data_IF_189045503691
#
_entry.id   IF_189045503691
#
_cell.length_a   1.000
_cell.length_b   1.000
_cell.length_c   1.000
_cell.angle_alpha   90.00
_cell.angle_beta   90.00
_cell.angle_gamma   90.00
#
_symmetry.space_group_name_H-M   'P 1'
#
loop_
_entity.id
_entity.type
_entity.pdbx_description
1 polymer ?
#
# COMPACT_ATOMS: atom_id res chain seq x y z
N UNK A 1 10.79 14.10 17.97
CA UNK A 1 10.06 13.51 17.22
C UNK A 1 10.08 13.86 15.88
N UNK A 2 9.60 12.84 14.97
CA UNK A 2 9.56 12.86 13.12
C UNK A 2 8.25 12.47 13.09
N UNK A 3 6.85 13.01 12.83
CA UNK A 3 5.73 12.91 12.52
C UNK A 3 6.03 13.61 10.87
N UNK A 4 5.28 12.63 9.94
CA UNK A 4 5.82 12.16 8.21
C UNK A 4 4.06 11.99 8.11
N UNK A 5 4.50 12.81 6.84
CA UNK A 5 2.69 12.57 6.06
C UNK A 5 1.45 12.96 6.93
N UNK A 6 1.77 14.14 7.73
CA UNK A 6 0.22 14.58 8.58
C UNK A 6 -0.97 14.76 7.75
N UNK A 7 -0.75 14.90 6.86
CA UNK A 7 -2.20 15.08 5.94
C UNK A 7 -2.85 13.90 5.64
N UNK A 8 -1.99 12.47 6.19
CA UNK A 8 -2.86 11.22 6.15
C UNK A 8 -3.79 10.72 7.65
N UNK A 9 -3.52 11.57 8.24
CA UNK A 9 -4.19 11.75 9.81
C UNK A 9 -5.44 11.78 9.74
N UNK A 10 -6.43 10.92 10.61
CA UNK A 10 -7.53 11.14 10.28
C UNK A 10 -8.44 12.86 11.11
N UNK A 11 -8.99 13.18 10.61
CA UNK A 11 -9.53 14.69 10.79
C UNK A 11 -9.86 15.06 12.27
N UNK A 12 -9.98 13.98 13.09
CA UNK A 12 -10.48 14.41 14.50
C UNK A 12 -9.02 14.19 15.15
N UNK A 13 -8.10 13.13 15.05
CA UNK A 13 -6.89 13.12 15.70
C UNK A 13 -5.81 13.83 15.05
N UNK A 14 -5.88 14.66 13.83
CA UNK A 14 -5.16 15.89 13.50
C UNK A 14 -5.30 16.88 14.38
N UNK A 15 -6.39 17.24 14.64
CA UNK A 15 -6.82 18.28 15.59
C UNK A 15 -6.29 18.08 17.10
N UNK A 16 -6.27 16.88 17.74
CA UNK A 16 -6.04 16.37 19.23
C UNK A 16 -4.54 16.84 18.99
N UNK A 17 -3.81 16.38 18.00
CA UNK A 17 -2.48 16.31 17.96
C UNK A 17 -1.55 17.79 17.51
N UNK A 18 -2.40 18.47 17.18
CA UNK A 18 -2.13 19.99 16.89
C UNK A 18 -2.56 20.71 17.85
N UNK A 19 -3.38 20.72 19.03
CA UNK A 19 -3.30 21.22 20.10
C UNK A 19 -2.63 20.83 21.20
N UNK A 20 -2.26 19.74 21.25
CA UNK A 20 -0.90 18.97 21.93
C UNK A 20 0.54 19.29 21.20
N UNK A 21 0.13 18.85 20.26
CA UNK A 21 2.10 20.09 19.63
C UNK A 21 1.86 21.35 20.39
N UNK A 22 0.87 22.74 19.88
CA UNK A 22 0.75 23.51 20.16
C UNK A 22 0.96 24.05 22.05
N UNK A 23 0.27 23.35 22.45
CA UNK A 23 -0.15 22.92 24.08
C UNK A 23 1.54 23.12 25.17
N UNK A 24 2.16 22.27 24.51
CA UNK A 24 3.42 21.90 24.89
C UNK A 24 4.87 23.35 24.20
N UNK A 25 4.34 23.77 23.28
CA UNK A 25 5.19 25.59 23.11
C UNK A 25 4.63 26.60 24.14
N UNK A 26 3.37 26.54 24.26
CA UNK A 26 2.93 27.77 24.66
C UNK A 26 3.15 27.80 26.61
N UNK A 27 3.72 26.63 27.43
CA UNK A 27 4.18 26.96 28.62
C UNK A 27 5.45 26.93 29.10
N UNK A 28 5.07 28.46 29.44
CA UNK A 28 6.78 29.38 29.90
C UNK A 28 7.17 28.48 31.18
N UNK A 29 7.36 26.84 31.41
CA UNK A 29 7.71 26.54 32.20
C UNK A 29 8.95 25.58 32.02
N UNK A 30 10.13 26.88 32.63
CA UNK A 30 11.35 26.82 32.55
C UNK A 30 11.65 25.49 32.83
N UNK A 31 11.43 23.90 32.68
CA UNK A 31 11.99 22.69 32.69
C UNK A 31 11.81 21.69 32.55
N UNK A 32 10.79 21.79 31.24
CA UNK A 32 10.48 20.46 30.60
C UNK A 32 11.07 20.13 29.17
N UNK A 33 12.07 19.49 29.42
CA UNK A 33 12.39 18.63 27.76
C UNK A 33 12.62 19.38 26.55
N UNK A 34 13.78 18.91 25.91
CA UNK A 34 14.72 19.58 24.54
C UNK A 34 13.37 18.69 23.43
N UNK A 35 12.30 19.01 23.53
CA UNK A 35 11.48 18.33 22.48
C UNK A 35 11.13 19.02 21.25
N UNK A 36 12.54 18.30 20.15
CA UNK A 36 11.97 18.97 18.75
C UNK A 36 11.24 18.15 17.84
N UNK A 37 10.78 18.74 17.51
CA UNK A 37 9.64 18.06 16.07
C UNK A 37 10.05 18.41 14.57
N UNK A 38 9.47 17.03 13.81
CA UNK A 38 10.10 17.54 12.53
C UNK A 38 8.65 17.05 11.52
N UNK A 39 8.19 18.01 11.63
CA UNK A 39 6.94 17.67 10.38
C UNK A 39 7.00 17.83 8.98
N UNK A 40 6.29 16.66 8.14
CA UNK A 40 6.02 16.98 6.89
C UNK A 40 4.50 16.98 6.65
N UNK A 41 4.09 17.68 5.34
CA UNK A 41 2.72 17.07 5.16
C UNK A 41 2.63 18.06 4.00
N UNK A 42 1.60 17.22 2.93
CA UNK A 42 1.11 18.25 1.83
C UNK A 42 0.64 19.48 1.67
N UNK A 43 0.65 20.72 1.10
CA UNK A 43 0.26 21.84 1.32
C UNK A 43 -1.48 22.71 1.00
N UNK A 44 -2.06 20.80 1.34
CA UNK A 44 -3.48 21.15 1.00
C UNK A 44 -4.17 22.48 1.80
N UNK A 45 -4.57 23.51 1.95
CA UNK A 45 -4.91 24.55 2.42
C UNK A 45 -5.80 24.29 3.32
N UNK A 46 -7.02 23.51 3.02
CA UNK A 46 -7.63 22.98 4.81
C UNK A 46 -6.46 22.22 5.59
N UNK A 47 -5.65 21.71 5.62
CA UNK A 47 -4.49 21.36 6.62
C UNK A 47 -3.39 22.57 7.00
N UNK A 48 -3.23 23.01 5.95
CA UNK A 48 -2.52 24.03 5.99
C UNK A 48 -2.96 25.44 6.90
N UNK A 49 -4.45 25.60 7.19
CA UNK A 49 -5.11 26.53 7.68
C UNK A 49 -5.16 26.15 9.27
N UNK A 50 -5.32 24.73 10.11
CA UNK A 50 -5.37 24.42 10.88
C UNK A 50 -4.15 24.62 11.88
N UNK A 51 -2.90 25.03 11.48
CA UNK A 51 -1.89 24.88 11.74
C UNK A 51 -1.18 25.81 11.20
N UNK A 52 -1.77 26.96 10.95
CA UNK A 52 -0.91 28.08 10.18
C UNK A 52 -0.06 28.85 11.51
N UNK A 53 -0.68 28.85 12.86
CA UNK A 53 0.09 29.17 14.07
C UNK A 53 1.24 28.92 14.47
N UNK A 54 1.40 27.16 13.90
CA UNK A 54 2.73 27.19 14.16
C UNK A 54 3.57 27.07 12.93
N UNK A 55 3.21 27.18 11.75
CA UNK A 55 3.92 27.63 10.76
C UNK A 55 4.30 29.16 10.34
N UNK A 56 3.71 30.55 11.58
CA UNK A 56 4.66 31.39 11.64
C UNK A 56 5.28 31.48 12.66
N UNK A 57 5.17 30.16 14.04
CA UNK A 57 6.50 30.43 14.96
C UNK A 57 7.58 29.49 15.10
N UNK A 58 7.40 28.56 13.46
CA UNK A 58 8.46 28.03 13.52
C UNK A 58 9.31 27.74 12.22
N UNK A 59 10.85 27.34 12.17
CA UNK A 59 11.16 27.17 10.46
C UNK A 59 10.02 26.41 9.65
N UNK A 60 9.75 26.60 8.53
CA UNK A 60 9.59 25.73 7.28
C UNK A 60 9.98 25.82 6.44
N UNK A 61 10.11 24.59 5.26
CA UNK A 61 11.01 24.28 4.14
C UNK A 61 9.49 23.86 3.47
N UNK A 62 9.19 24.58 2.40
CA UNK A 62 8.77 24.35 0.95
C UNK A 62 9.28 23.49 -0.07
N UNK A 63 9.07 22.64 -0.04
CA UNK A 63 9.20 21.52 -1.30
C UNK A 63 8.61 21.45 -2.34
N UNK A 64 8.92 22.87 -3.53
CA UNK A 64 8.09 22.30 -4.66
C UNK A 64 8.05 21.38 -5.16
N UNK A 65 7.22 20.38 -5.07
CA UNK A 65 6.97 19.00 -6.15
C UNK A 65 6.10 19.07 -7.43
N UNK A 66 5.68 20.65 -7.63
CA UNK A 66 4.67 20.62 -8.73
C UNK A 66 5.05 21.86 -9.52
N UNK A 67 5.40 22.79 -9.01
CA UNK A 67 5.94 24.59 -9.18
C UNK A 67 7.39 24.53 -10.23
N UNK A 68 8.40 23.60 -9.77
CA UNK A 68 9.84 23.97 -10.93
C UNK A 68 9.99 22.58 -11.60
N UNK A 69 9.31 22.27 -12.60
CA UNK A 69 9.26 21.11 -13.63
C UNK A 69 10.60 20.42 -13.83
N UNK A 70 11.48 22.19 -14.21
CA UNK A 70 12.30 21.90 -14.75
C UNK A 70 14.00 21.57 -14.10
N UNK A 71 13.88 22.01 -13.26
CA UNK A 71 14.69 21.87 -11.60
C UNK A 71 14.69 20.41 -11.23
N UNK A 72 13.44 20.07 -11.19
CA UNK A 72 13.13 18.81 -10.47
C UNK A 72 13.35 17.64 -11.84
N UNK A 73 13.27 18.05 -13.06
CA UNK A 73 13.51 17.23 -14.49
C UNK A 73 15.01 17.33 -14.37
N UNK A 74 15.66 17.97 -13.70
CA UNK A 74 17.50 17.71 -13.45
C UNK A 74 18.10 17.31 -12.34
N UNK A 75 17.10 17.73 -11.42
CA UNK A 75 17.39 16.55 -10.08
C UNK A 75 17.28 14.64 -10.54
N UNK A 76 16.42 14.67 -11.17
CA UNK A 76 15.72 13.14 -11.25
C UNK A 76 17.07 12.23 -12.69
N UNK A 77 17.22 13.54 -13.44
CA UNK A 77 18.38 12.78 -14.11
C UNK A 77 19.38 12.44 -13.49
N UNK A 78 19.71 12.98 -12.43
CA UNK A 78 20.78 12.98 -12.00
C UNK A 78 20.63 11.38 -11.29
N UNK A 79 19.42 11.12 -10.69
CA UNK A 79 18.98 9.67 -9.85
C UNK A 79 18.92 8.82 -10.69
N UNK A 80 18.48 9.09 -11.91
CA UNK A 80 18.67 8.23 -13.47
C UNK A 80 19.98 7.62 -13.53
N UNK A 81 21.26 8.67 -13.64
CA UNK A 81 22.38 8.50 -13.89
C UNK A 81 22.83 7.42 -12.71
N UNK A 82 22.33 7.73 -11.38
CA UNK A 82 23.22 7.25 -10.45
C UNK A 82 22.82 5.29 -10.23
N UNK A 83 21.51 5.61 -10.41
CA UNK A 83 20.72 4.56 -10.64
C UNK A 83 21.43 3.39 -11.78
N UNK A 84 21.89 3.60 -12.66
CA UNK A 84 21.88 2.95 -13.79
C UNK A 84 23.25 2.80 -13.44
N UNK A 85 24.70 3.40 -12.78
CA UNK A 85 25.45 3.44 -12.07
C UNK A 85 25.34 1.64 -11.42
N UNK A 86 24.40 1.81 -10.49
CA UNK A 86 23.64 0.74 -9.57
C UNK A 86 23.52 -0.41 -10.54
N UNK A 87 22.66 -0.26 -11.21
CA UNK A 87 21.82 -1.51 -12.54
C UNK A 87 23.11 -2.17 -13.08
N UNK A 88 24.76 -1.27 -13.38
CA UNK A 88 25.16 -1.56 -14.10
C UNK A 88 26.20 -2.95 -13.19
N UNK A 89 26.37 -2.78 -11.92
CA UNK A 89 27.03 -3.33 -11.16
C UNK A 89 26.24 -4.72 -10.73
N UNK A 90 25.35 -4.74 -10.60
CA UNK A 90 24.64 -5.87 -10.66
C UNK A 90 23.98 -6.67 -11.87
N UNK A 91 24.21 -5.72 -13.01
CA UNK A 91 23.71 -6.28 -14.53
C UNK A 91 25.20 -5.91 -15.51
N UNK A 92 26.12 -6.28 -15.24
CA UNK A 92 26.80 -5.90 -16.22
C UNK A 92 26.34 -5.14 -17.86
N UNK A 93 27.25 -3.81 -17.68
CA UNK A 93 26.56 -3.16 -19.42
C UNK A 93 27.81 -2.66 -19.80
N UNK A 94 28.12 -2.89 -21.17
CA UNK A 94 29.25 -1.97 -21.72
C UNK A 94 28.47 -0.25 -21.58
N UNK A 95 29.72 0.86 -22.22
CA UNK A 95 29.27 1.53 -22.00
C UNK A 95 28.99 2.48 -23.08
N UNK A 96 28.26 1.80 -24.38
CA UNK A 96 27.52 2.06 -25.00
C UNK A 96 26.36 2.45 -24.80
N UNK A 97 26.20 0.78 -24.13
CA UNK A 97 24.47 0.28 -24.06
C UNK A 97 24.11 1.25 -22.58
N UNK A 98 25.21 0.98 -21.46
CA UNK A 98 24.54 2.23 -20.66
C UNK A 98 24.52 3.20 -20.51
N UNK A 99 25.82 4.18 -22.12
CA UNK A 99 24.90 5.66 -22.22
C UNK A 99 23.89 5.67 -22.68
N UNK A 100 23.22 4.88 -23.88
CA UNK A 100 22.07 4.54 -25.01
C UNK A 100 20.88 4.61 -23.61
N UNK A 101 21.03 3.36 -22.69
CA UNK A 101 19.72 3.54 -21.41
C UNK A 101 19.47 4.51 -20.90
N UNK A 102 20.69 5.38 -20.72
CA UNK A 102 20.80 6.70 -19.75
C UNK A 102 19.88 7.58 -20.75
N UNK A 103 20.40 7.91 -22.12
CA UNK A 103 19.76 8.73 -22.77
C UNK A 103 18.19 8.56 -23.27
N UNK A 104 17.43 7.43 -23.19
CA UNK A 104 16.47 6.87 -23.19
C UNK A 104 15.67 7.16 -21.95
N UNK A 105 16.29 6.83 -21.00
CA UNK A 105 15.25 6.97 -19.82
C UNK A 105 14.99 8.97 -19.32
N UNK A 106 16.26 9.49 -20.05
CA UNK A 106 16.33 10.73 -19.43
C UNK A 106 15.17 11.64 -20.47
N UNK A 107 14.96 10.83 -21.57
CA UNK A 107 14.08 11.31 -22.39
C UNK A 107 12.82 11.46 -22.28
N UNK A 108 12.31 10.77 -21.03
CA UNK A 108 11.13 9.81 -21.10
C UNK A 108 10.43 10.97 -20.30
N UNK A 109 8.62 11.51 -20.67
CA UNK A 109 8.13 13.12 -20.00
C UNK A 109 7.93 12.57 -18.85
N UNK A 110 7.18 13.23 -17.77
CA UNK A 110 6.19 13.20 -16.81
C UNK A 110 7.12 12.05 -15.45
N UNK A 111 8.25 11.84 -15.76
CA UNK A 111 8.74 11.33 -14.62
C UNK A 111 9.04 11.42 -13.43
N UNK A 112 8.56 10.73 -12.51
CA UNK A 112 9.12 10.90 -11.07
C UNK A 112 9.98 9.94 -10.24
N UNK A 113 10.35 10.22 -9.14
CA UNK A 113 11.35 9.79 -8.27
C UNK A 113 11.21 8.16 -8.23
N UNK A 114 9.25 8.29 -7.84
CA UNK A 114 9.26 6.76 -7.87
C UNK A 114 8.70 6.18 -8.90
N UNK A 115 8.37 6.92 -9.90
CA UNK A 115 8.54 6.09 -11.24
C UNK A 115 9.80 5.66 -11.61
N UNK A 116 11.18 6.22 -11.39
CA UNK A 116 12.35 5.71 -11.85
C UNK A 116 12.56 4.92 -10.56
N UNK A 117 12.12 4.77 -9.56
CA UNK A 117 12.40 3.51 -8.58
C UNK A 117 11.53 1.95 -9.40
N UNK A 118 10.14 2.52 -9.71
CA UNK A 118 9.64 1.31 -10.57
C UNK A 118 10.68 1.16 -11.63
N UNK A 119 10.94 1.69 -12.50
CA UNK A 119 11.29 1.55 -13.59
C UNK A 119 12.77 0.09 -13.54
N UNK A 120 13.50 0.81 -12.57
CA UNK A 120 14.73 0.50 -11.66
C UNK A 120 14.47 -0.76 -11.74
N UNK A 121 13.13 -1.41 -10.20
CA UNK A 121 13.18 -2.51 -9.79
C UNK A 121 12.88 -3.58 -11.40
N UNK A 122 11.51 -3.22 -12.04
CA UNK A 122 11.62 -3.86 -13.32
C UNK A 122 12.99 -4.31 -14.05
N UNK A 123 13.81 -3.31 -14.23
CA UNK A 123 15.09 -3.71 -15.15
C UNK A 123 16.09 -4.60 -14.46
N UNK A 124 15.98 -4.18 -13.26
CA UNK A 124 16.88 -5.80 -12.06
C UNK A 124 16.18 -6.63 -12.26
N UNK A 125 14.59 -7.17 -12.42
CA UNK A 125 13.91 -8.43 -12.33
C UNK A 125 14.20 -9.06 -13.70
N UNK A 126 14.27 -8.26 -14.81
CA UNK A 126 13.67 -8.59 -16.26
C UNK A 126 15.08 -8.50 -16.72
N UNK A 127 15.37 -10.16 -17.30
CA UNK A 127 16.41 -9.71 -18.36
C UNK A 127 16.12 -9.42 -20.16
N UNK A 128 17.05 -8.27 -20.10
CA UNK A 128 17.01 -7.72 -21.58
C UNK A 128 18.21 -8.20 -22.46
N UNK A 129 17.84 -8.11 -23.78
CA UNK A 129 18.75 -8.06 -24.80
C UNK A 129 20.08 -6.94 -24.51
N UNK A 130 21.42 -7.27 -24.22
CA UNK A 130 21.99 -6.01 -23.88
C UNK A 130 22.90 -5.48 -25.40
N UNK A 131 22.28 -5.15 -26.29
CA UNK A 131 21.96 -4.24 -27.21
C UNK A 131 21.24 -3.31 -27.13
N UNK A 132 21.99 -2.20 -28.45
CA UNK A 132 20.92 -0.92 -28.80
C UNK A 132 19.28 -1.25 -28.69
N UNK A 133 19.04 -2.41 -30.20
CA UNK A 133 17.74 -2.91 -30.75
C UNK A 133 17.25 -3.50 -28.98
N UNK A 134 17.83 -4.36 -28.42
CA UNK A 134 17.42 -4.97 -27.13
C UNK A 134 17.26 -3.34 -26.18
N UNK A 135 17.78 -3.06 -25.96
CA UNK A 135 17.60 -1.53 -24.89
C UNK A 135 16.55 -0.75 -25.34
N UNK A 136 16.72 -0.61 -26.55
CA UNK A 136 15.04 -0.04 -27.64
C UNK A 136 13.77 -1.08 -27.52
N UNK A 137 13.81 -2.16 -27.62
CA UNK A 137 12.87 -2.67 -27.36
C UNK A 137 12.16 -2.97 -25.62
N UNK A 138 13.32 -2.98 -24.78
CA UNK A 138 13.26 -2.75 -23.44
C UNK A 138 12.04 -1.46 -22.83
N UNK A 139 12.72 -0.22 -23.40
CA UNK A 139 12.38 1.11 -23.09
C UNK A 139 10.75 0.95 -23.86
N UNK A 140 10.48 0.69 -24.44
CA UNK A 140 9.29 0.52 -25.44
C UNK A 140 8.31 -0.19 -24.41
N UNK A 141 8.40 -0.88 -23.52
CA UNK A 141 7.64 -1.98 -22.66
C UNK A 141 7.57 -1.34 -21.40
N UNK A 142 8.21 -0.46 -21.08
CA UNK A 142 8.24 0.46 -20.06
C UNK A 142 7.49 1.39 -19.95
N UNK A 143 6.84 1.52 -18.76
CA UNK A 143 5.46 2.51 -18.44
C UNK A 143 6.27 3.89 -18.92
N UNK A 144 5.37 5.02 -19.35
CA UNK A 144 5.46 6.32 -19.66
C UNK A 144 5.46 7.47 -18.42
N UNK A 145 4.88 6.56 -17.47
CA UNK A 145 4.31 7.77 -16.66
C UNK A 145 4.12 6.78 -15.10
N UNK A 146 3.68 7.28 -14.12
CA UNK A 146 3.48 6.50 -12.99
C UNK A 146 2.51 5.71 -12.83
N UNK A 147 0.94 5.81 -13.78
CA UNK A 147 0.19 5.50 -13.61
C UNK A 147 -0.05 3.94 -14.70
N UNK A 148 0.65 4.21 -15.40
CA UNK A 148 1.24 3.35 -16.66
C UNK A 148 1.47 1.98 -15.91
N UNK A 149 2.73 2.57 -14.83
CA UNK A 149 3.75 1.82 -14.01
C UNK A 149 3.32 0.77 -13.15
N UNK A 150 1.83 1.71 -11.75
CA UNK A 150 0.62 0.99 -11.59
C UNK A 150 0.20 -0.16 -12.27
N UNK A 151 -0.43 0.31 -13.53
CA UNK A 151 -1.30 -0.82 -14.49
C UNK A 151 -0.25 -1.96 -14.87
N UNK A 152 0.71 -1.58 -15.26
CA UNK A 152 1.80 -3.09 -15.91
C UNK A 152 2.05 -4.14 -14.16
N UNK A 153 2.48 -3.14 -12.89
CA UNK A 153 2.48 -4.02 -11.93
C UNK A 153 1.46 -4.97 -12.05
N UNK A 154 0.15 -4.22 -11.72
CA UNK A 154 -1.22 -5.02 -11.45
C UNK A 154 -1.29 -5.83 -12.19
N UNK A 155 -1.42 -5.85 -13.74
CA UNK A 155 -1.44 -6.65 -14.51
C UNK A 155 -0.47 -7.94 -15.13
N UNK A 156 0.73 -7.91 -14.13
CA UNK A 156 1.34 -9.24 -14.29
C UNK A 156 0.73 -10.68 -13.89
N UNK A 157 -0.18 -10.51 -12.98
CA UNK A 157 -0.64 -11.87 -12.89
C UNK A 157 -1.85 -11.83 -13.10
N UNK A 158 -2.70 -13.32 -13.42
CA UNK A 158 -4.00 -13.73 -13.88
C UNK A 158 -4.87 -13.81 -12.49
N UNK A 159 -4.44 -13.34 -12.19
CA UNK A 159 -5.38 -13.59 -10.64
C UNK A 159 -6.18 -12.37 -10.44
N UNK A 160 -6.92 -11.74 -11.45
CA UNK A 160 -7.31 -9.91 -11.36
C UNK A 160 -8.80 -10.03 -9.91
N UNK A 161 -9.11 -11.20 -9.60
CA UNK A 161 -10.39 -11.47 -8.19
C UNK A 161 -9.92 -11.25 -7.21
N UNK A 162 -8.55 -12.20 -6.82
CA UNK A 162 -7.93 -11.74 -5.94
C UNK A 162 -6.93 -10.63 -5.57
N UNK A 163 -6.26 -9.91 -6.87
CA UNK A 163 -5.47 -9.10 -6.34
C UNK A 163 -6.41 -8.05 -6.06
N UNK A 164 -7.93 -8.13 -6.88
CA UNK A 164 -9.13 -6.92 -6.28
C UNK A 164 -9.27 -7.21 -5.20
N UNK A 165 -9.69 -8.46 -4.42
CA UNK A 165 -10.10 -8.35 -3.05
C UNK A 165 -8.70 -7.83 -2.52
N UNK A 166 -7.59 -7.97 -2.39
CA UNK A 166 -6.63 -8.15 -1.36
C UNK A 166 -6.41 -6.25 -1.51
N UNK A 167 -6.74 -6.26 -2.38
CA UNK A 167 -6.85 -3.86 -2.55
C UNK A 167 -7.72 -3.32 -2.03
N UNK A 168 -8.80 -3.71 -2.16
CA UNK A 168 -10.05 -3.18 -1.62
C UNK A 168 -10.09 -3.27 -0.36
N UNK A 169 -9.27 -4.55 0.31
CA UNK A 169 -9.32 -4.94 1.78
C UNK A 169 -8.52 -3.34 2.73
N UNK A 170 -7.41 -3.82 1.62
CA UNK A 170 -6.17 -2.59 1.82
C UNK A 170 -6.67 -0.84 2.19
N UNK A 171 -7.77 -0.78 1.12
CA UNK A 171 -8.31 0.17 0.78
C UNK A 171 -9.48 0.89 1.85
N UNK A 172 -10.03 -0.04 2.61
CA UNK A 172 -11.00 0.12 3.54
C UNK A 172 -11.06 -0.33 4.85
N UNK A 173 -9.41 -0.60 4.94
CA UNK A 173 -8.61 -0.74 6.22
C UNK A 173 -8.66 0.40 7.01
N UNK A 174 -9.33 0.56 8.31
CA UNK A 174 -8.95 1.94 8.87
C UNK A 174 -7.50 1.89 9.48
N UNK A 175 -6.75 0.93 9.49
CA UNK A 175 -5.44 0.74 10.23
C UNK A 175 -4.80 -0.14 8.86
N UNK A 176 -3.61 -0.47 8.66
CA UNK A 176 -2.39 -0.91 8.13
C UNK A 176 -3.15 -2.95 8.69
N UNK A 177 -3.07 -4.06 7.73
CA UNK A 177 -3.81 -4.53 8.39
C UNK A 177 -2.36 -6.00 8.48
N UNK A 178 -1.92 -6.46 9.03
CA UNK A 178 -1.08 -7.32 9.53
C UNK A 178 -1.28 -8.69 8.20
N UNK A 179 -0.08 -9.55 8.23
CA UNK A 179 0.37 -10.37 7.32
C UNK A 179 -1.00 -11.60 7.47
N UNK A 180 -0.87 -11.62 8.69
CA UNK A 180 -2.20 -12.90 9.40
C UNK A 180 -3.61 -12.38 8.97
N UNK A 181 -3.73 -11.31 9.32
CA UNK A 181 -5.02 -10.93 9.19
C UNK A 181 -5.79 -10.66 7.82
N UNK A 182 -4.67 -10.21 7.03
CA UNK A 182 -4.82 -10.03 5.42
C UNK A 182 -4.82 -11.57 4.67
N UNK A 183 -4.06 -12.89 5.21
CA UNK A 183 -4.24 -14.18 4.96
C UNK A 183 -5.86 -14.69 5.31
N UNK A 184 -5.81 -14.44 6.63
CA UNK A 184 -7.37 -14.94 6.60
C UNK A 184 -8.51 -13.96 6.02
N UNK A 185 -8.30 -12.85 5.93
CA UNK A 185 -9.48 -11.91 4.86
C UNK A 185 -9.40 -12.52 3.23
N UNK A 186 -8.27 -12.90 2.98
CA UNK A 186 -8.47 -13.20 1.07
C UNK A 186 -8.81 -15.34 1.67
N UNK A 187 -8.90 -15.39 2.15
CA UNK A 187 -8.95 -16.99 2.09
C UNK A 187 -10.54 -17.17 2.79
N UNK A 188 -10.98 -16.36 3.32
CA UNK A 188 -12.70 -16.52 3.96
C UNK A 188 -13.78 -16.75 2.84
N UNK A 189 -14.26 -17.66 2.81
CA UNK A 189 -15.72 -17.27 2.43
C UNK A 189 -16.68 -17.71 3.01
N UNK A 190 -18.18 -18.05 1.72
CA UNK A 190 -18.94 -18.61 1.94
C UNK A 190 -19.26 -20.18 2.27
N UNK A 191 -18.32 -20.88 2.44
CA UNK A 191 -18.24 -22.40 2.16
C UNK A 191 -17.09 -22.39 3.27
N UNK A 192 -16.60 -21.81 4.16
CA UNK A 192 -15.59 -21.54 5.00
C UNK A 192 -16.17 -21.98 6.22
N UNK A 193 -16.67 -23.07 7.06
CA UNK A 193 -17.39 -23.59 8.16
C UNK A 193 -16.64 -23.69 9.64
N UNK A 194 -15.67 -23.71 9.81
CA UNK A 194 -14.51 -23.33 11.04
C UNK A 194 -13.50 -22.78 10.33
N UNK A 195 -12.79 -21.75 11.68
CA UNK A 195 -11.63 -21.19 11.21
C UNK A 195 -10.71 -21.83 11.26
N UNK A 196 -10.72 -23.22 11.74
CA UNK A 196 -9.28 -24.01 11.79
C UNK A 196 -9.61 -24.44 10.62
N UNK A 197 -10.20 -24.43 9.31
CA UNK A 197 -10.43 -25.12 8.39
C UNK A 197 -9.97 -24.26 7.29
N UNK A 198 -9.71 -23.00 7.53
CA UNK A 198 -9.43 -21.79 6.14
C UNK A 198 -8.11 -22.61 5.91
N UNK A 199 -7.64 -22.20 4.86
CA UNK A 199 -6.25 -22.47 4.03
C UNK A 199 -5.63 -21.57 3.91
N UNK A 200 -4.68 -21.46 5.80
CA UNK A 200 -3.69 -20.61 5.47
C UNK A 200 -2.76 -20.94 5.65
N UNK A 201 -1.83 -20.08 4.97
CA UNK A 201 -0.29 -20.50 4.92
C UNK A 201 0.45 -19.93 6.04
N UNK A 202 1.62 -20.03 6.35
CA UNK A 202 2.69 -18.97 7.21
C UNK A 202 2.47 -17.89 6.76
N UNK A 203 3.20 -16.75 7.63
CA UNK A 203 3.10 -15.66 7.28
C UNK A 203 4.06 -15.07 6.22
N UNK A 204 5.46 -15.71 5.96
CA UNK A 204 6.66 -15.37 4.97
C UNK A 204 6.50 -16.00 3.69
N UNK A 205 5.54 -17.66 3.97
CA UNK A 205 4.95 -17.78 2.64
C UNK A 205 3.65 -17.12 1.86
N UNK A 206 3.09 -16.58 3.01
CA UNK A 206 1.53 -15.83 2.58
C UNK A 206 2.01 -14.24 1.88
N UNK A 207 2.93 -13.80 2.26
CA UNK A 207 3.78 -12.43 1.96
C UNK A 207 4.37 -12.83 1.03
N UNK A 208 5.09 -14.27 0.33
CA UNK A 208 5.58 -13.79 -1.07
C UNK A 208 4.22 -14.31 -1.77
N UNK A 209 3.34 -14.99 -1.75
CA UNK A 209 1.97 -15.23 -2.29
C UNK A 209 1.45 -13.69 -2.68
N UNK A 210 1.59 -13.22 -1.53
CA UNK A 210 0.67 -11.42 -1.71
C UNK A 210 1.89 -10.48 -2.41
N UNK A 211 3.02 -10.89 -2.54
CA UNK A 211 4.40 -10.37 -3.45
C UNK A 211 3.58 -10.64 -4.78
N UNK A 212 3.58 -11.50 -5.24
CA UNK A 212 3.52 -12.10 -6.72
C UNK A 212 1.72 -11.29 -7.22
N UNK A 213 0.94 -11.62 -6.53
CA UNK A 213 -0.17 -10.74 -7.03
C UNK A 213 -0.12 -9.40 -7.24
N UNK A 214 0.19 -9.30 -5.88
CA UNK A 214 0.32 -7.00 -5.87
C UNK A 214 1.82 -6.16 -6.13
N UNK A 215 2.57 -7.27 -6.60
CA UNK A 215 3.95 -7.13 -7.04
C UNK A 215 4.31 -5.69 -6.03
N UNK A 216 5.19 -4.86 -6.19
CA UNK A 216 5.65 -3.68 -5.90
C UNK A 216 4.43 -2.74 -5.17
N UNK A 217 3.02 -2.93 -5.89
CA UNK A 217 2.22 -1.68 -5.63
C UNK A 217 1.64 -1.74 -4.04
N UNK A 218 2.23 -3.30 -3.35
CA UNK A 218 2.03 -3.18 -1.59
C UNK A 218 3.42 -3.31 -1.04
N UNK A 219 3.65 -2.86 0.33
CA UNK A 219 4.80 -2.74 1.00
C UNK A 219 4.48 -3.60 1.80
N UNK A 220 5.44 -4.04 2.64
CA UNK A 220 5.28 -4.44 4.28
C UNK A 220 6.10 -4.25 4.58
N UNK A 221 6.05 -3.61 5.91
CA UNK A 221 6.76 -2.98 6.98
C UNK A 221 6.56 -4.00 8.48
N UNK A 222 7.36 -4.28 9.44
CA UNK A 222 7.07 -4.84 10.50
C UNK A 222 5.95 -5.70 10.60
N UNK A 223 5.77 -6.67 9.29
CA UNK A 223 4.33 -7.31 9.15
C UNK A 223 3.05 -6.67 9.28
N UNK A 224 2.97 -5.72 9.09
CA UNK A 224 1.95 -4.99 8.62
C UNK A 224 2.12 -4.74 7.04
N UNK A 225 0.87 -4.38 6.34
CA UNK A 225 0.85 -4.10 4.99
C UNK A 225 0.32 -3.08 4.74
N UNK A 226 1.16 -1.89 3.71
CA UNK A 226 0.84 -0.77 3.43
C UNK A 226 0.75 -0.42 1.73
N UNK A 227 0.12 0.06 1.07
CA UNK A 227 0.52 1.07 -0.68
C UNK A 227 1.77 1.04 -0.26
N UNK A 228 2.74 1.12 -1.69
CA UNK A 228 3.85 1.54 -1.91
C UNK A 228 4.28 3.09 -1.37
N UNK A 229 2.43 3.68 -1.89
CA UNK A 229 2.72 5.22 -1.81
C UNK A 229 1.46 5.64 -1.73
N UNK A 230 1.19 6.79 -1.23
CA UNK A 230 0.03 7.18 -1.26
C UNK A 230 -1.17 7.75 -2.81
N UNK A 231 -0.17 7.63 -3.78
CA UNK A 231 -0.53 7.92 -5.45
C UNK A 231 -0.67 6.72 -5.90
N UNK A 232 -0.65 5.10 -5.04
CA UNK A 232 -1.07 4.13 -5.33
C UNK A 232 -2.42 3.73 -5.18
N UNK A 233 -2.44 4.84 -3.61
CA UNK A 233 -3.81 4.75 -3.49
C UNK A 233 -5.04 5.38 -3.93
N UNK A 234 -4.63 6.56 -4.44
CA UNK A 234 -5.01 7.76 -5.35
C UNK A 234 -5.78 6.51 -6.88
N UNK A 235 -4.63 6.50 -7.29
CA UNK A 235 -4.42 5.71 -9.03
C UNK A 235 -6.00 4.97 -8.78
N UNK A 236 -6.21 3.77 -7.63
CA UNK A 236 -7.52 2.63 -7.25
C UNK A 236 -8.35 3.47 -6.98
N UNK A 237 -8.27 4.59 -6.15
CA UNK A 237 -9.41 4.87 -5.73
C UNK A 237 -10.49 5.26 -6.93
N UNK A 238 -11.40 5.09 -7.14
CA UNK A 238 -12.63 6.48 -8.24
C UNK A 238 -13.16 6.89 -7.20
N UNK A 239 -13.07 8.32 -7.56
CA UNK A 239 -13.85 9.65 -7.36
C UNK A 239 -15.31 9.98 -7.30
N UNK A 240 -16.21 9.81 -6.74
CA UNK A 240 -17.54 9.95 -7.27
C UNK A 240 -18.23 11.33 -7.68
N UNK A 241 -17.04 12.71 -7.13
CA UNK A 241 -17.64 13.69 -7.01
C UNK A 241 -17.01 14.45 -8.65
N UNK A 242 -15.60 13.51 -8.73
CA UNK A 242 -14.85 14.02 -10.63
C UNK A 242 -15.84 13.27 -10.99
N UNK A 243 -16.30 12.75 -11.94
CA UNK A 243 -16.42 11.60 -13.47
C UNK A 243 -15.28 12.46 -14.34
N UNK A 244 -13.98 12.31 -14.04
CA UNK A 244 -13.25 12.58 -14.98
C UNK A 244 -13.16 11.09 -15.94
N UNK A 245 -13.67 11.55 -17.20
CA UNK A 245 -13.97 10.86 -18.27
C UNK A 245 -12.72 10.18 -18.49
N UNK A 246 -13.19 8.51 -17.65
CA UNK A 246 -12.30 7.52 -17.70
C UNK A 246 -11.54 7.37 -19.11
N UNK A 247 -10.28 7.45 -19.11
CA UNK A 247 -9.65 7.16 -20.57
C UNK A 247 -9.57 5.65 -19.94
N UNK A 248 -10.09 5.19 -21.18
CA UNK A 248 -10.70 3.58 -21.37
C UNK A 248 -9.35 2.66 -21.66
N UNK A 249 -8.30 3.43 -21.35
CA UNK A 249 -6.92 2.74 -21.30
C UNK A 249 -6.18 2.35 -20.41
N UNK A 250 -6.31 2.60 -18.85
CA UNK A 250 -6.03 1.64 -17.62
C UNK A 250 -6.86 0.57 -16.91
N UNK A 251 -6.98 -0.30 -16.76
CA UNK A 251 -7.93 -1.19 -16.24
C UNK A 251 -8.07 -0.80 -14.89
N UNK A 252 -7.33 -0.43 -14.03
CA UNK A 252 -6.94 -0.59 -12.70
C UNK A 252 -7.00 1.05 -11.91
N UNK A 253 -7.14 2.10 -12.77
CA UNK A 253 -7.03 3.41 -13.01
C UNK A 253 -8.16 3.71 -12.46
N UNK A 254 -8.96 4.36 -11.13
CA UNK A 254 -10.07 4.87 -10.60
C UNK A 254 -11.22 3.58 -10.84
N UNK A 255 -10.60 2.27 -10.54
CA UNK A 255 -11.21 1.14 -10.83
C UNK A 255 -12.02 0.26 -9.69
N UNK A 256 -11.95 1.19 -8.16
CA UNK A 256 -12.49 0.31 -7.30
C UNK A 256 -12.83 1.87 -6.61
N UNK A 257 -14.56 1.97 -6.25
CA UNK A 257 -14.93 3.12 -5.27
C UNK A 257 -15.02 2.73 -3.75
N UNK A 258 -14.65 3.55 -2.97
CA UNK A 258 -14.54 3.74 -1.60
C UNK A 258 -16.08 2.85 -1.36
N UNK A 259 -17.02 3.01 -1.80
CA UNK A 259 -18.19 1.98 -1.34
C UNK A 259 -17.94 0.76 -1.62
N UNK A 260 -17.39 -0.02 -2.96
CA UNK A 260 -17.27 -1.23 -3.27
C UNK A 260 -16.45 -2.01 -2.34
N UNK A 261 -14.65 -1.00 -1.79
CA UNK A 261 -13.73 -1.64 -0.80
C UNK A 261 -14.19 -2.03 0.24
N UNK A 262 -15.60 -0.87 0.66
CA UNK A 262 -15.84 -1.21 2.20
C UNK A 262 -16.97 -2.07 2.11
N UNK A 263 -17.57 -2.18 1.30
CA UNK A 263 -18.67 -3.53 0.95
C UNK A 263 -17.71 -4.86 1.14
N UNK A 264 -16.98 -4.94 0.44
CA UNK A 264 -16.05 -6.10 0.66
C UNK A 264 -15.56 -6.54 1.69
N UNK A 265 -14.99 -5.35 2.16
CA UNK A 265 -14.38 -5.92 3.94
C UNK A 265 -15.50 -6.49 4.93
N UNK A 266 -16.58 -5.34 4.93
CA UNK A 266 -17.63 -5.75 6.00
C UNK A 266 -17.97 -7.61 5.49
N UNK A 267 -18.46 -7.27 4.39
CA UNK A 267 -19.01 -8.81 3.71
C UNK A 267 -17.99 -9.93 4.95
N UNK A 268 -16.98 -10.11 4.68
CA UNK A 268 -16.03 -10.67 4.87
C UNK A 268 -15.74 -10.90 6.81
N UNK A 269 -15.56 -9.76 7.31
CA UNK A 269 -16.26 -9.44 8.57
C UNK A 269 -17.10 -9.96 9.14
N UNK A 270 -18.20 -9.81 8.23
CA UNK A 270 -19.68 -10.90 8.35
C UNK A 270 -19.71 -12.09 8.52
N UNK A 271 -18.69 -12.98 7.27
CA UNK A 271 -18.11 -14.16 7.34
C UNK A 271 -17.52 -14.51 8.57
N UNK A 272 -16.51 -13.84 9.07
CA UNK A 272 -15.67 -14.48 9.84
C UNK A 272 -16.34 -14.08 11.49
N UNK A 273 -17.25 -13.34 11.60
CA UNK A 273 -18.05 -13.43 12.62
C UNK A 273 -18.91 -14.76 12.72
N UNK A 274 -19.50 -14.91 11.85
CA UNK A 274 -20.11 -16.28 11.84
C UNK A 274 -19.85 -17.36 12.01
N UNK A 275 -18.20 -17.28 11.20
CA UNK A 275 -17.25 -18.39 11.95
C UNK A 275 -17.13 -18.45 13.29
N UNK A 276 -16.95 -17.25 13.86
CA UNK A 276 -16.55 -17.23 15.50
C UNK A 276 -17.49 -18.13 16.24
N UNK A 277 -18.77 -17.44 15.90
CA UNK A 277 -20.05 -17.82 16.65
C UNK A 277 -20.55 -19.43 16.02
N UNK A 278 -20.42 -19.70 15.11
CA UNK A 278 -20.14 -21.44 14.84
C UNK A 278 -19.20 -22.28 15.51
N UNK A 279 -18.37 -21.58 16.12
CA UNK A 279 -17.04 -22.12 16.87
C UNK A 279 -17.37 -22.48 18.48
N UNK A 280 -18.49 -21.43 18.72
CA UNK A 280 -19.21 -20.99 20.63
C UNK A 280 -19.71 -22.09 20.50
N UNK A 281 -21.14 -22.26 19.20
CA UNK A 281 -21.96 -23.50 19.72
C UNK A 281 -21.95 -24.79 20.07
N UNK A 282 -20.60 -25.42 20.25
CA UNK A 282 -20.15 -26.54 20.57
C UNK A 282 -19.82 -26.76 21.90
N UNK A 283 -20.32 -26.68 22.99
CA UNK A 283 -20.47 -27.99 23.91
C UNK A 283 -21.94 -27.94 24.30
N UNK A 284 -22.60 -29.55 23.88
CA UNK A 284 -23.57 -30.44 24.82
C UNK A 284 -23.12 -31.62 25.41
N UNK A 285 -22.76 -31.99 25.98
CA UNK A 285 -22.58 -33.12 27.03
C UNK A 285 -22.93 -34.42 26.36
N UNK A 286 -21.90 -34.88 26.31
CA UNK A 286 -21.91 -36.60 26.48
C UNK A 286 -21.72 -36.91 27.58
N UNK A 287 -22.40 -37.18 28.60
CA UNK A 287 -23.42 -37.99 29.52
C UNK A 287 -24.29 -38.39 29.94
N UNK A 288 -24.99 -39.33 29.39
CA UNK A 288 -26.00 -39.83 29.94
C UNK A 288 -26.14 -41.26 30.13
N UNK A 289 -25.65 -41.82 31.01
CA UNK A 289 -25.90 -43.22 31.50
C UNK A 289 -27.40 -43.51 32.11
N UNK A 290 -28.24 -44.28 31.21
CA UNK A 290 -28.86 -45.09 31.50
C UNK A 290 -28.49 -46.42 31.87
N UNK A 291 -28.50 -46.82 33.03
CA UNK A 291 -28.98 -48.00 33.95
C UNK A 291 -29.88 -48.06 33.70
N UNK A 292 -30.47 -49.38 33.35
CA UNK A 292 -31.70 -50.03 33.88
C UNK A 292 -31.32 -51.26 34.11
N UNK A 293 -31.38 -51.44 36.07
CA UNK A 293 -32.28 -52.11 36.83
C UNK A 293 -32.95 -53.03 36.35
N UNK A 294 -33.34 -54.28 35.68
CA UNK A 294 -34.51 -55.03 36.21
C UNK A 294 -34.13 -56.50 37.39
N UNK A 295 -34.99 -56.08 38.19
CA UNK A 295 -35.65 -56.66 39.43
C UNK A 295 -36.12 -57.96 39.67
N UNK A 296 -35.08 -59.36 39.75
CA UNK A 296 -36.11 -60.34 39.44
C UNK A 296 -36.65 -60.36 41.16
N UNK A 297 -38.00 -61.15 41.41
CA UNK A 297 -38.84 -61.20 41.96
C UNK A 297 -39.81 -62.42 42.22
N UNK A 298 -39.37 -63.73 43.27
CA UNK A 298 -39.59 -64.80 43.58
C UNK A 298 -40.83 -65.91 43.69
N UNK A 299 -40.41 -67.34 42.94
CA UNK A 299 -41.42 -68.01 43.55
C UNK A 299 -40.51 -69.68 42.74
#
# INVERSE_FOLDING_TARGET
MVLDALDECAESEFADLMRNVESQFRSDHLDHGKLRYLLTCHPYEQIVFKFRGLLNAFPNIRIPGEEDSETISQEVNQVITRRINQLSMKKPLTPQIKSHLQKRLQETSHRTYLWVYLVFDYLLKEDFKKTVKGVESTIATLPRSINKAYEQILNKTKEDSMVRKALSVILAASRPLTLSEMNVAVNIDDKSQSIHNLDLEDDEDFKTRLRSWCGLFVSIHKGSIYFLHQTAREFLLADLASPTTVSSELHWHHSITTQDAHAVLAELCVLYLNLLNSNVSLPTDANGEAGYFSIDTPS
#
